data_IF_591227909356
#
_entry.id   IF_591227909356
#
_cell.length_a   1.000
_cell.length_b   1.000
_cell.length_c   1.000
_cell.angle_alpha   90.00
_cell.angle_beta   90.00
_cell.angle_gamma   90.00
#
_symmetry.space_group_name_H-M   'P 1'
#
loop_
_entity.id
_entity.type
_entity.pdbx_description
1 polymer ?
#
# COMPACT_ATOMS: atom_id res chain seq x y z
N UNK A 1 -27.66 -15.19 -17.58
CA UNK A 1 -26.18 -15.91 -18.64
C UNK A 1 -25.30 -14.81 -17.34
N UNK A 2 -24.40 -16.03 -16.57
CA UNK A 2 -23.49 -15.85 -16.18
C UNK A 2 -22.75 -14.73 -16.66
N UNK A 3 -22.52 -13.40 -16.60
CA UNK A 3 -21.23 -12.30 -17.32
C UNK A 3 -19.36 -13.12 -17.01
N UNK A 4 -18.71 -13.59 -18.01
CA UNK A 4 -18.27 -14.16 -18.13
C UNK A 4 -16.68 -13.62 -17.23
N UNK A 5 -16.72 -13.01 -16.15
CA UNK A 5 -15.89 -12.68 -15.50
C UNK A 5 -15.12 -13.71 -14.71
N UNK A 6 -13.65 -13.39 -14.61
CA UNK A 6 -12.80 -14.35 -14.21
C UNK A 6 -13.25 -14.77 -12.86
N UNK A 7 -13.28 -15.90 -12.49
CA UNK A 7 -13.78 -16.48 -11.15
C UNK A 7 -12.84 -16.40 -9.71
N UNK A 8 -12.84 -15.25 -8.99
CA UNK A 8 -11.53 -14.86 -7.97
C UNK A 8 -11.88 -16.32 -6.89
N UNK A 9 -10.93 -17.27 -7.62
CA UNK A 9 -10.74 -18.61 -6.28
C UNK A 9 -10.27 -18.65 -5.51
N UNK A 10 -9.49 -17.97 -5.09
CA UNK A 10 -9.04 -17.07 -3.65
C UNK A 10 -10.30 -16.37 -2.54
N UNK A 11 -11.33 -15.82 -3.54
CA UNK A 11 -12.26 -15.03 -2.53
C UNK A 11 -13.15 -16.32 -2.32
N UNK A 12 -13.49 -16.71 -2.98
CA UNK A 12 -14.31 -18.73 -2.57
C UNK A 12 -13.60 -19.54 -1.71
N UNK A 13 -12.83 -19.53 -2.39
CA UNK A 13 -11.96 -20.42 -0.63
C UNK A 13 -11.81 -19.79 0.33
N UNK A 14 -11.77 -18.48 0.75
CA UNK A 14 -11.88 -18.26 1.80
C UNK A 14 -13.10 -18.02 2.18
N UNK A 15 -14.54 -17.38 1.46
CA UNK A 15 -15.83 -17.88 1.81
C UNK A 15 -16.12 -19.07 2.16
N UNK A 16 -15.82 -20.07 1.59
CA UNK A 16 -16.30 -21.58 1.87
C UNK A 16 -15.39 -22.02 3.64
N UNK A 17 -14.84 -21.10 4.01
CA UNK A 17 -14.09 -21.50 5.65
C UNK A 17 -14.53 -21.03 6.01
N UNK A 18 -15.28 -19.89 5.67
CA UNK A 18 -16.56 -19.32 6.99
C UNK A 18 -16.67 -19.92 7.98
N UNK A 19 -16.48 -19.91 9.38
CA UNK A 19 -17.19 -20.91 10.83
C UNK A 19 -18.64 -21.25 10.49
N UNK A 20 -19.05 -21.85 10.75
CA UNK A 20 -20.64 -22.60 11.00
C UNK A 20 -21.88 -21.65 11.14
N UNK A 21 -20.82 -20.45 12.15
CA UNK A 21 -21.42 -19.59 13.44
C UNK A 21 -22.23 -18.80 11.93
N UNK A 22 -20.79 -18.19 11.61
CA UNK A 22 -21.38 -16.83 10.11
C UNK A 22 -22.67 -17.37 9.26
N UNK A 23 -22.55 -19.01 8.78
CA UNK A 23 -23.36 -19.43 7.99
C UNK A 23 -24.68 -19.82 8.43
N UNK A 24 -25.00 -20.12 9.90
CA UNK A 24 -26.06 -20.13 11.03
C UNK A 24 -26.99 -18.76 10.83
N UNK A 25 -26.00 -17.63 10.80
CA UNK A 25 -26.55 -16.25 11.24
C UNK A 25 -27.58 -16.08 9.84
N UNK A 26 -27.39 -16.71 9.08
CA UNK A 26 -28.10 -16.07 7.89
C UNK A 26 -27.25 -15.38 6.43
N UNK A 27 -27.95 -15.33 5.72
CA UNK A 27 -27.43 -14.93 4.44
C UNK A 27 -26.63 -13.16 4.51
N UNK A 28 -27.56 -12.08 5.10
CA UNK A 28 -26.95 -10.89 5.79
C UNK A 28 -25.58 -11.12 5.90
N UNK A 29 -25.47 -12.17 6.97
CA UNK A 29 -24.54 -11.85 7.97
C UNK A 29 -23.32 -12.56 6.65
N UNK A 30 -23.53 -13.51 5.88
CA UNK A 30 -22.50 -14.26 5.01
C UNK A 30 -22.42 -12.94 3.71
N UNK A 31 -23.13 -12.03 3.24
CA UNK A 31 -22.75 -10.88 2.80
C UNK A 31 -21.60 -9.85 3.15
N UNK A 32 -21.87 -9.65 4.64
CA UNK A 32 -20.83 -8.73 5.24
C UNK A 32 -19.43 -9.26 5.09
N UNK A 33 -19.57 -10.36 5.72
CA UNK A 33 -18.53 -11.75 5.82
C UNK A 33 -17.49 -11.26 4.38
N UNK A 34 -18.21 -11.74 3.20
CA UNK A 34 -17.63 -11.84 1.81
C UNK A 34 -16.89 -10.18 1.48
N UNK A 35 -18.00 -9.27 1.94
CA UNK A 35 -17.23 -7.44 1.84
C UNK A 35 -16.14 -7.06 2.64
N UNK A 36 -16.50 -7.95 3.56
CA UNK A 36 -14.76 -7.74 4.13
C UNK A 36 -13.97 -8.18 3.94
N UNK A 37 -13.88 -9.68 3.19
CA UNK A 37 -13.05 -10.52 2.96
C UNK A 37 -12.23 -10.16 0.97
N UNK A 38 -13.37 -9.53 0.68
CA UNK A 38 -12.73 -8.92 -0.61
C UNK A 38 -12.29 -7.98 -0.27
N UNK A 39 -12.57 -6.67 0.61
CA UNK A 39 -11.42 -5.78 1.12
C UNK A 39 -10.15 -6.00 1.53
N UNK A 40 -10.58 -7.01 2.23
CA UNK A 40 -8.95 -7.72 2.93
C UNK A 40 -7.93 -8.22 1.85
N UNK A 41 -8.66 -9.06 0.85
CA UNK A 41 -8.20 -9.58 -0.02
C UNK A 41 -7.39 -8.40 -1.24
N UNK A 42 -8.13 -7.52 -1.32
CA UNK A 42 -7.95 -6.24 -2.03
C UNK A 42 -6.72 -5.23 -1.63
N UNK A 43 -7.03 -5.13 -0.39
CA UNK A 43 -5.47 -4.70 0.28
C UNK A 43 -4.30 -5.20 0.49
N UNK A 44 -4.37 -6.52 0.57
CA UNK A 44 -3.26 -7.09 0.70
C UNK A 44 -2.64 -7.24 -0.92
N UNK A 45 -3.20 -7.61 -1.97
CA UNK A 45 -3.01 -7.72 -3.56
C UNK A 45 -2.01 -5.64 -3.57
N UNK A 46 -2.75 -5.15 -2.89
CA UNK A 46 -1.76 -3.51 -3.18
C UNK A 46 -0.68 -3.45 -3.01
N UNK A 47 -0.42 -4.05 -1.56
CA UNK A 47 0.59 -4.08 -0.56
C UNK A 47 1.38 -4.88 -1.28
N UNK A 48 1.37 -6.17 -1.79
CA UNK A 48 2.16 -6.87 -1.73
C UNK A 48 2.50 -6.40 -3.82
N UNK A 49 1.57 -5.69 -4.34
CA UNK A 49 2.18 -4.89 -5.47
C UNK A 49 3.28 -4.08 -5.33
N UNK A 50 2.85 -2.98 -4.20
CA UNK A 50 3.79 -1.88 -3.74
C UNK A 50 5.03 -2.14 -3.31
N UNK A 51 4.71 -3.54 -2.42
CA UNK A 51 6.14 -3.76 -2.08
C UNK A 51 7.20 -4.34 -2.94
N UNK A 52 6.08 -4.90 -4.25
CA UNK A 52 7.25 -5.84 -5.38
C UNK A 52 7.99 -4.44 -6.12
N UNK A 53 6.77 -3.37 -6.23
CA UNK A 53 8.04 -2.01 -7.02
C UNK A 53 8.97 -1.66 -6.23
N UNK A 54 8.90 -1.10 -4.70
CA UNK A 54 10.07 -0.87 -4.62
C UNK A 54 10.84 -1.49 -4.25
N UNK A 55 10.78 -2.78 -3.85
CA UNK A 55 12.05 -3.77 -3.93
C UNK A 55 12.45 -4.37 -5.35
N UNK A 56 11.99 -4.21 -6.25
CA UNK A 56 12.70 -3.80 -8.09
C UNK A 56 14.09 -3.44 -8.05
N UNK A 57 13.22 -1.85 -7.68
CA UNK A 57 14.25 -0.76 -7.76
C UNK A 57 15.46 -0.81 -6.48
N UNK A 58 15.45 -1.46 -5.64
CA UNK A 58 16.06 -1.42 -4.44
C UNK A 58 17.43 -2.69 -5.56
N UNK A 59 16.90 -3.33 -6.02
CA UNK A 59 17.77 -4.68 -6.52
C UNK A 59 18.83 -4.21 -8.04
N UNK A 60 17.60 -3.22 -9.11
CA UNK A 60 18.74 -2.24 -10.18
C UNK A 60 19.54 -2.12 -9.93
N UNK A 61 19.75 -1.18 -8.36
CA UNK A 61 21.49 -0.90 -7.90
C UNK A 61 22.04 -1.75 -8.21
N UNK A 62 21.87 -3.03 -8.72
CA UNK A 62 23.05 -4.05 -8.55
C UNK A 62 23.85 -4.15 -10.58
N UNK A 63 22.66 -3.96 -11.36
CA UNK A 63 23.02 -4.63 -12.84
C UNK A 63 24.18 -3.47 -12.98
N UNK A 64 25.16 -4.23 -14.24
CA UNK A 64 25.61 -3.44 -15.06
C UNK A 64 25.08 -2.79 -16.16
N UNK A 65 24.59 -1.49 -16.36
CA UNK A 65 23.64 -1.15 -17.53
C UNK A 65 24.26 0.36 -17.73
N UNK A 66 24.64 1.13 -18.64
CA UNK A 66 24.73 2.10 -18.76
C UNK A 66 23.87 3.38 -19.24
N UNK A 67 23.14 3.45 -18.61
CA UNK A 67 22.33 4.82 -18.25
C UNK A 67 22.00 5.85 -16.90
N UNK A 68 22.65 6.93 -16.82
CA UNK A 68 22.53 7.06 -15.60
C UNK A 68 21.62 7.93 -15.17
N UNK A 69 20.62 6.97 -13.77
CA UNK A 69 19.51 7.64 -13.45
C UNK A 69 19.41 8.54 -12.25
N UNK A 70 18.51 8.78 -11.19
CA UNK A 70 18.67 9.64 -10.57
C UNK A 70 19.67 9.08 -9.47
N UNK A 71 20.27 10.29 -8.47
CA UNK A 71 20.70 9.62 -7.70
C UNK A 71 20.43 8.88 -6.88
N UNK A 72 21.59 7.77 -6.44
CA UNK A 72 21.32 6.18 -5.53
C UNK A 72 20.23 6.72 -4.28
N UNK A 73 19.17 6.11 -3.95
CA UNK A 73 18.59 6.55 -2.75
C UNK A 73 19.65 5.71 -1.52
N UNK A 74 19.89 6.55 -0.85
CA UNK A 74 21.08 6.48 0.11
C UNK A 74 21.25 5.40 0.98
N UNK A 75 19.92 5.39 1.87
CA UNK A 75 19.57 4.27 2.97
C UNK A 75 18.34 3.40 2.54
N UNK A 76 18.39 2.04 3.13
CA UNK A 76 17.21 1.28 3.71
C UNK A 76 16.53 1.86 4.10
N UNK A 77 16.84 2.30 5.06
CA UNK A 77 16.28 3.51 6.14
C UNK A 77 14.68 5.03 5.40
N UNK A 78 15.00 5.16 4.14
CA UNK A 78 14.20 5.92 3.61
C UNK A 78 13.30 5.28 3.26
N UNK A 79 13.60 3.73 2.91
CA UNK A 79 12.04 2.98 2.15
C UNK A 79 11.62 2.72 3.70
N UNK A 80 12.57 2.57 4.66
CA UNK A 80 11.76 1.82 5.86
C UNK A 80 10.05 2.90 6.61
N UNK A 81 10.48 4.02 6.19
CA UNK A 81 9.23 4.92 6.13
C UNK A 81 7.95 4.50 6.31
N UNK A 82 7.89 3.59 4.61
CA UNK A 82 6.31 3.17 3.82
C UNK A 82 6.71 1.36 4.45
N UNK A 83 7.65 0.68 4.77
CA UNK A 83 7.66 -0.62 5.07
C UNK A 83 7.06 -0.74 6.01
N UNK A 84 7.69 -0.21 7.29
CA UNK A 84 6.84 -0.28 8.75
C UNK A 84 5.35 -0.27 8.54
N UNK A 85 4.43 0.75 8.23
CA UNK A 85 3.18 0.94 7.81
C UNK A 85 2.45 -0.72 6.89
N UNK A 86 3.30 -0.55 6.18
CA UNK A 86 2.52 -1.61 5.32
C UNK A 86 2.77 -3.05 5.59
N UNK A 87 3.76 -3.64 6.47
CA UNK A 87 3.73 -4.45 7.53
C UNK A 87 3.11 -4.35 8.66
N UNK A 88 2.72 -3.05 9.25
CA UNK A 88 1.48 -3.37 10.24
C UNK A 88 0.26 -3.68 9.42
N UNK A 89 -0.11 -2.68 8.48
CA UNK A 89 -1.09 -3.18 7.44
C UNK A 89 -1.29 -4.98 7.11
N UNK A 90 -0.24 -5.47 6.78
CA UNK A 90 0.04 -6.99 6.11
C UNK A 90 -0.40 -8.19 7.28
N UNK A 91 0.36 -7.13 9.55
CA UNK A 91 -0.07 -8.00 10.01
C UNK A 91 -1.34 -8.17 10.87
N UNK A 92 -1.70 -6.82 10.36
CA UNK A 92 -3.81 -6.78 10.64
C UNK A 92 -4.45 -7.52 9.57
N UNK A 93 -4.13 -7.67 8.66
CA UNK A 93 -4.68 -8.43 7.58
C UNK A 93 -4.61 -9.93 7.44
N UNK A 94 -3.22 -9.98 8.49
CA UNK A 94 -3.25 -11.63 8.96
C UNK A 94 -4.76 -12.02 9.68
N UNK A 95 -4.56 -11.40 10.86
CA UNK A 95 -5.40 -11.66 11.91
C UNK A 95 -6.53 -12.19 11.35
N UNK A 96 -7.36 -12.51 12.85
CA UNK A 96 -8.89 -13.19 12.98
C UNK A 96 -9.46 -11.97 13.00
N UNK A 97 -9.49 -11.56 14.03
CA UNK A 97 -9.69 -10.04 14.93
C UNK A 97 -8.42 -8.87 14.22
N UNK A 98 -8.91 -7.81 13.20
CA UNK A 98 -7.92 -7.34 13.21
C UNK A 98 -7.91 -6.24 14.23
N UNK A 99 -7.02 -4.86 14.70
CA UNK A 99 -7.08 -4.35 15.51
C UNK A 99 -7.02 -2.69 14.74
N UNK A 100 -8.42 -2.33 14.90
CA UNK A 100 -8.49 -0.65 14.16
C UNK A 100 -7.92 0.08 13.89
N UNK A 101 -7.52 0.43 15.29
CA UNK A 101 -6.49 1.45 15.76
C UNK A 101 -5.23 1.80 15.02
N UNK A 102 -4.58 0.32 15.12
CA UNK A 102 -3.53 0.45 14.17
C UNK A 102 -3.80 0.43 12.38
N UNK A 103 -4.64 -0.30 12.03
CA UNK A 103 -4.90 0.16 10.82
C UNK A 103 -4.68 1.78 10.48
N UNK A 104 -5.76 2.33 11.38
CA UNK A 104 -5.70 3.84 11.22
C UNK A 104 -4.74 4.43 11.39
N UNK A 105 -3.36 4.22 12.45
CA UNK A 105 -1.95 4.93 12.47
C UNK A 105 -1.13 4.40 11.11
N UNK A 106 -1.59 3.37 10.95
CA UNK A 106 -0.66 2.74 9.32
C UNK A 106 -1.49 3.37 8.69
N UNK A 107 -2.62 3.79 7.91
CA UNK A 107 -2.86 5.04 7.24
C UNK A 107 -2.34 6.41 7.49
N UNK A 108 -2.68 6.60 8.83
CA UNK A 108 -2.11 8.15 9.28
C UNK A 108 -0.37 8.02 8.52
N UNK A 109 0.07 7.06 9.04
CA UNK A 109 1.63 7.36 8.46
C UNK A 109 1.67 7.44 6.93
N UNK A 110 1.37 6.72 6.23
CA UNK A 110 1.27 6.45 4.94
C UNK A 110 0.91 8.10 4.03
N UNK A 111 -0.18 7.98 4.67
CA UNK A 111 -0.58 9.58 4.75
C UNK A 111 0.20 10.96 4.60
N UNK A 112 1.11 10.66 6.07
CA UNK A 112 2.05 11.65 5.98
C UNK A 112 3.33 11.10 5.23
N UNK A 113 3.69 10.33 4.67
CA UNK A 113 4.55 9.83 3.78
C UNK A 113 4.60 11.15 2.33
N UNK A 114 2.98 10.72 2.11
CA UNK A 114 2.33 11.83 1.14
C UNK A 114 2.11 12.87 0.92
N UNK A 115 2.20 13.43 2.52
CA UNK A 115 2.16 14.89 2.62
C UNK A 115 3.92 15.89 2.88
N UNK A 116 4.80 14.49 3.28
CA UNK A 116 5.99 15.10 2.86
C UNK A 116 6.42 15.26 1.61
N UNK A 117 6.31 14.33 0.55
CA UNK A 117 6.92 14.05 -0.91
C UNK A 117 5.63 15.60 -1.61
N UNK A 118 4.65 16.04 -1.20
CA UNK A 118 4.15 17.08 -1.54
C UNK A 118 4.48 18.55 -1.12
N UNK A 119 4.91 18.34 0.01
CA UNK A 119 5.72 19.38 0.63
C UNK A 119 7.29 19.78 -0.30
N UNK A 120 7.61 18.98 -0.49
CA UNK A 120 9.04 18.62 -1.23
C UNK A 120 8.87 19.07 -2.80
N UNK A 121 7.54 18.19 -3.37
CA UNK A 121 7.36 19.33 -4.96
C UNK A 121 6.78 20.27 -4.39
N UNK A 122 6.57 20.73 -4.17
CA UNK A 122 5.72 22.28 -3.62
C UNK A 122 6.75 23.06 -3.79
N UNK A 123 8.13 22.62 -2.29
CA UNK A 123 9.08 23.76 -2.35
C UNK A 123 10.00 23.38 -3.57
N UNK A 124 9.91 22.62 -4.00
CA UNK A 124 10.94 22.61 -5.31
C UNK A 124 10.30 23.80 -6.46
N UNK A 125 8.75 24.15 -6.16
CA UNK A 125 8.03 24.49 -7.53
C UNK A 125 8.40 26.47 -6.59
N UNK A 126 8.25 26.26 -5.27
CA UNK A 126 9.04 27.98 -4.94
C UNK A 126 10.90 27.85 -5.18
N UNK A 127 11.36 27.01 -5.08
CA UNK A 127 12.55 27.05 -5.34
C UNK A 127 13.04 27.06 -6.84
N UNK A 128 12.28 26.94 -8.25
CA UNK A 128 12.28 27.31 -9.72
C UNK A 128 12.63 28.39 -9.78
N UNK A 129 11.94 29.30 -9.11
CA UNK A 129 11.81 30.60 -8.83
C UNK A 129 13.00 31.33 -8.96
N UNK A 130 13.73 30.55 -8.21
CA UNK A 130 15.20 30.30 -7.21
C UNK A 130 16.30 29.04 -7.87
N UNK A 131 16.62 29.92 -8.90
CA UNK A 131 17.88 29.40 -9.11
C UNK A 131 18.55 27.71 -9.24
N UNK A 132 18.42 27.14 -9.87
CA UNK A 132 18.71 25.50 -9.65
C UNK A 132 18.61 24.57 -8.91
N UNK A 133 18.09 23.30 -8.98
CA UNK A 133 17.25 22.54 -8.62
C UNK A 133 17.96 22.03 -7.33
N UNK A 134 18.93 22.06 -6.49
CA UNK A 134 19.84 21.29 -5.64
C UNK A 134 19.04 20.05 -5.00
N UNK A 135 19.93 19.00 -5.34
CA UNK A 135 19.65 17.28 -4.63
C UNK A 135 19.99 17.25 -4.01
N UNK A 136 19.62 18.11 -2.22
CA UNK A 136 20.44 17.90 -1.25
C UNK A 136 19.36 17.20 -0.27
N UNK A 137 18.94 16.25 -1.40
CA UNK A 137 17.67 15.77 -0.10
C UNK A 137 17.66 14.26 -0.56
N UNK A 138 17.61 13.25 0.78
CA UNK A 138 18.14 12.27 0.48
C UNK A 138 17.07 11.34 -0.73
N UNK A 139 17.69 10.72 -1.32
CA UNK A 139 17.31 9.79 -2.45
C UNK A 139 16.25 9.21 -2.61
N UNK A 140 15.37 8.09 -1.71
CA UNK A 140 14.61 8.25 -1.11
C UNK A 140 13.17 8.73 -1.15
N UNK A 141 12.81 10.11 -0.79
CA UNK A 141 11.77 10.80 -1.17
C UNK A 141 11.43 10.98 -2.43
N UNK A 142 12.52 11.38 -3.18
CA UNK A 142 12.55 11.41 -4.41
C UNK A 142 11.92 10.02 -5.44
N UNK A 143 12.79 9.02 -5.29
CA UNK A 143 11.98 7.67 -5.53
C UNK A 143 10.25 7.52 -4.95
N UNK A 144 10.20 7.71 -4.13
CA UNK A 144 8.46 7.53 -3.12
C UNK A 144 7.86 8.25 -3.98
N UNK A 145 8.12 9.80 -4.40
CA UNK A 145 7.37 10.13 -5.53
C UNK A 145 6.46 9.51 -6.45
N UNK A 146 8.15 8.81 -7.07
CA UNK A 146 7.15 7.93 -8.14
C UNK A 146 6.06 6.68 -8.25
N UNK A 147 6.01 6.40 -6.92
CA UNK A 147 5.43 5.69 -6.39
C UNK A 147 3.79 5.93 -5.71
N UNK A 148 3.78 7.76 -5.63
CA UNK A 148 2.47 8.23 -4.71
C UNK A 148 1.15 7.19 -5.34
N UNK A 149 1.00 6.96 -6.45
CA UNK A 149 -0.01 6.50 -6.79
C UNK A 149 -0.25 5.13 -6.13
N UNK A 150 0.59 4.47 -6.05
CA UNK A 150 0.61 2.76 -5.77
C UNK A 150 0.22 3.07 -4.02
N UNK A 151 1.08 4.38 -3.57
CA UNK A 151 0.89 4.41 -1.82
C UNK A 151 -0.57 4.53 -1.69
N UNK A 152 -1.11 5.75 -2.15
CA UNK A 152 -2.55 6.09 -2.18
C UNK A 152 -3.47 5.16 -2.62
N UNK A 153 -3.39 4.09 -3.47
CA UNK A 153 -4.13 3.26 -3.55
C UNK A 153 -4.28 2.02 -2.18
N UNK A 154 -2.90 2.01 -1.92
CA UNK A 154 -3.06 0.90 -0.59
C UNK A 154 -3.67 1.34 0.48
N UNK A 155 -3.42 2.93 0.62
CA UNK A 155 -4.09 3.97 1.86
C UNK A 155 -6.21 3.75 1.26
N UNK A 156 -6.71 3.98 0.00
CA UNK A 156 -8.13 3.86 -0.29
C UNK A 156 -8.24 2.33 -0.07
N UNK A 157 -7.62 1.31 -0.06
CA UNK A 157 -8.53 0.16 0.29
C UNK A 157 -8.38 -0.57 1.51
N UNK A 158 -7.17 0.21 2.58
CA UNK A 158 -6.99 0.05 3.90
C UNK A 158 -8.24 0.77 4.34
N UNK A 159 -8.24 1.91 3.89
CA UNK A 159 -9.64 3.05 4.73
C UNK A 159 -10.95 2.17 4.21
N UNK A 160 -10.90 1.72 2.80
CA UNK A 160 -12.08 0.78 2.30
C UNK A 160 -12.43 -0.48 3.12
N UNK A 161 -11.42 -1.18 3.67
CA UNK A 161 -11.50 -2.77 4.85
C UNK A 161 -11.79 -1.76 5.83
N UNK A 162 -11.68 -1.16 6.56
CA UNK A 162 -11.92 -0.81 8.05
C UNK A 162 -12.92 -0.19 7.79
N UNK A 163 -13.72 0.15 6.85
CA UNK A 163 -14.81 0.44 6.82
C UNK A 163 -16.15 -0.55 7.01
N UNK A 164 -15.31 -1.77 6.70
CA UNK A 164 -15.91 -3.13 6.73
C UNK A 164 -15.77 -3.70 7.73
N UNK A 165 -15.50 -3.63 8.84
CA UNK A 165 -14.75 -4.41 10.04
C UNK A 165 -15.18 -3.19 10.98
#
# INVERSE_FOLDING_TARGET
>A
MLAGRPVDWDLLRQVVLLPDEDWNAGPERIADRIEELRARIGLQRRIEELERQLAAAARDRTGMGGNNPPKPIETEAELMIVWQPLEELKAEAGREIPDKDKIRSAISALSGVLAEIGKWTGGKLDRAVDKAIDWSVPAGLGYLALHVAEIRQVIDAAEAWLKTL
#
